data_IF_008177138657
#
_entry.id   IF_008177138657
#
_cell.length_a   1.000
_cell.length_b   1.000
_cell.length_c   1.000
_cell.angle_alpha   90.00
_cell.angle_beta   90.00
_cell.angle_gamma   90.00
#
_symmetry.space_group_name_H-M   'P 1'
#
loop_
_entity.id
_entity.type
_entity.pdbx_description
1 polymer ?
#
# COMPACT_ATOMS: atom_id res chain seq x y z
N UNK A 1 17.13 11.92 10.68
CA UNK A 1 16.67 11.90 9.56
C UNK A 1 16.81 10.23 9.17
N UNK A 2 17.88 9.58 9.12
CA UNK A 2 18.05 8.00 8.65
C UNK A 2 16.99 6.95 9.71
N UNK A 3 16.71 7.10 11.13
CA UNK A 3 15.76 6.12 11.86
C UNK A 3 14.19 6.41 11.71
N UNK A 4 14.14 7.54 11.26
CA UNK A 4 12.65 7.93 10.65
C UNK A 4 12.37 7.44 9.07
N UNK A 5 13.20 7.08 8.16
CA UNK A 5 12.93 6.47 6.95
C UNK A 5 13.59 4.97 6.79
N UNK A 6 13.79 4.36 7.91
CA UNK A 6 13.64 3.06 8.55
C UNK A 6 12.36 2.60 9.29
N UNK A 7 11.65 3.68 10.34
CA UNK A 7 10.57 3.15 10.34
C UNK A 7 9.63 3.36 9.09
N UNK A 8 9.55 4.20 8.29
CA UNK A 8 8.54 4.66 7.41
C UNK A 8 8.40 3.26 6.13
N UNK A 9 9.86 2.99 5.85
CA UNK A 9 9.87 2.06 5.05
C UNK A 9 10.31 0.56 5.93
N UNK A 10 9.71 0.28 6.65
CA UNK A 10 9.85 -0.93 8.10
C UNK A 10 8.41 -1.70 7.29
N UNK A 11 8.50 -2.98 6.86
CA UNK A 11 7.63 -4.22 6.51
C UNK A 11 7.57 -4.81 8.03
N UNK A 12 6.14 -4.62 7.95
CA UNK A 12 5.88 -6.04 9.29
C UNK A 12 5.78 -7.18 9.01
N UNK A 13 6.35 -8.07 10.20
CA UNK A 13 6.64 -9.11 9.67
C UNK A 13 5.36 -9.78 10.09
N UNK A 14 4.44 -10.78 9.63
CA UNK A 14 3.48 -11.66 9.64
C UNK A 14 4.26 -13.13 9.84
N UNK A 15 3.75 -13.71 11.02
CA UNK A 15 3.98 -14.99 11.40
C UNK A 15 3.00 -15.98 11.17
N UNK A 16 2.82 -16.58 9.72
CA UNK A 16 1.46 -17.51 9.50
C UNK A 16 2.45 -19.27 9.74
N UNK A 17 1.30 -19.87 10.53
CA UNK A 17 1.45 -21.40 11.31
C UNK A 17 -0.01 -22.14 10.25
N UNK A 18 0.27 -23.45 9.63
CA UNK A 18 -1.18 -23.76 8.91
C UNK A 18 -0.63 -25.26 9.31
N UNK A 19 -1.36 -25.96 10.59
CA UNK A 19 -1.28 -27.58 10.75
C UNK A 19 0.69 -27.45 10.64
N UNK A 20 1.27 -27.87 10.34
CA UNK A 20 3.21 -28.14 10.64
C UNK A 20 3.67 -27.40 9.30
N UNK A 21 2.48 -26.44 9.10
CA UNK A 21 3.73 -25.72 7.81
C UNK A 21 3.81 -24.04 8.67
N UNK A 22 4.97 -23.50 8.24
CA UNK A 22 5.18 -22.05 9.08
C UNK A 22 6.35 -21.44 8.15
N UNK A 23 5.71 -20.26 8.07
CA UNK A 23 6.49 -19.09 7.66
C UNK A 23 6.29 -18.01 7.92
N UNK A 24 7.38 -16.56 7.57
CA UNK A 24 6.80 -15.44 7.74
C UNK A 24 6.72 -14.60 6.31
N UNK A 25 5.97 -13.64 6.38
CA UNK A 25 5.08 -12.70 5.35
C UNK A 25 6.01 -11.06 5.96
N UNK A 26 6.62 -10.23 5.08
CA UNK A 26 7.20 -8.87 5.01
C UNK A 26 5.89 -8.26 4.40
N UNK A 27 5.13 -7.81 4.71
CA UNK A 27 4.05 -6.43 4.48
C UNK A 27 4.32 -5.22 4.77
N UNK A 28 3.90 -4.43 3.97
CA UNK A 28 3.73 -2.59 4.01
C UNK A 28 2.18 -2.43 4.08
N UNK A 29 1.75 -1.25 5.12
CA UNK A 29 0.63 -1.12 5.42
C UNK A 29 -0.18 -0.80 4.56
N UNK A 30 0.64 -0.32 2.83
CA UNK A 30 -0.08 -0.67 1.71
C UNK A 30 -0.92 -1.60 1.32
N UNK A 31 -0.17 -2.49 1.32
CA UNK A 31 -0.15 -4.06 1.15
C UNK A 31 -1.62 -4.67 1.88
N UNK A 32 -1.49 -4.12 3.13
CA UNK A 32 -2.76 -4.31 3.79
C UNK A 32 -3.62 -3.62 3.36
N UNK A 33 -3.89 -2.44 3.18
CA UNK A 33 -4.67 -1.98 2.50
C UNK A 33 -5.38 -2.35 1.35
N UNK A 34 -4.45 -2.47 0.89
CA UNK A 34 -5.38 -3.68 -0.78
C UNK A 34 -5.99 -4.49 0.13
N UNK A 35 -5.20 -5.30 0.55
CA UNK A 35 -5.81 -6.66 1.19
C UNK A 35 -7.48 -6.24 1.70
N UNK A 36 -7.38 -5.33 2.54
CA UNK A 36 -8.72 -4.62 2.94
C UNK A 36 -9.93 -4.52 1.74
N UNK A 37 -9.36 -3.53 0.79
CA UNK A 37 -9.92 -3.18 -0.41
C UNK A 37 -10.98 -4.58 -1.21
N UNK A 38 -9.65 -4.91 -1.55
CA UNK A 38 -10.09 -6.60 -2.15
C UNK A 38 -10.81 -7.08 -1.23
N UNK A 39 -10.68 -7.49 -0.22
CA UNK A 39 -11.94 -8.16 1.14
C UNK A 39 -13.23 -7.58 1.46
N UNK A 40 -13.33 -6.13 1.19
CA UNK A 40 -14.76 -5.42 1.23
C UNK A 40 -15.04 -5.83 -0.12
N UNK A 41 -15.20 -5.79 -1.13
CA UNK A 41 -15.34 -5.68 -2.30
C UNK A 41 -16.08 -7.24 -2.28
N UNK A 42 -15.82 -8.29 -2.04
CA UNK A 42 -16.32 -9.61 -1.88
C UNK A 42 -17.17 -10.20 -0.77
N UNK A 43 -16.70 -9.15 0.34
CA UNK A 43 -17.55 -9.37 1.58
C UNK A 43 -17.35 -8.18 2.04
N UNK A 44 -19.15 -7.87 2.29
CA UNK A 44 -19.04 -6.43 2.68
C UNK A 44 -19.11 -6.03 3.97
N UNK A 45 -19.40 -7.51 4.94
CA UNK A 45 -19.24 -7.38 6.25
C UNK A 45 -17.71 -7.18 6.73
N UNK A 46 -16.35 -6.98 5.73
CA UNK A 46 -15.46 -6.62 6.02
C UNK A 46 -15.28 -4.99 6.56
N UNK A 47 -15.89 -4.49 6.53
CA UNK A 47 -16.34 -2.63 6.24
C UNK A 47 -16.04 -2.11 8.49
N UNK A 48 -16.64 -3.60 8.63
CA UNK A 48 -16.90 -3.67 10.21
C UNK A 48 -15.21 -3.99 11.13
N UNK A 49 -14.73 -4.21 10.37
CA UNK A 49 -13.34 -4.63 11.07
C UNK A 49 -12.69 -3.34 10.82
N UNK A 50 -12.12 -3.78 12.30
CA UNK A 50 -11.43 -2.13 12.47
C UNK A 50 -10.19 -2.43 11.74
N UNK A 51 -9.65 -1.80 10.70
CA UNK A 51 -8.91 -1.32 10.34
C UNK A 51 -8.16 -0.12 10.62
N UNK A 52 -6.56 0.11 10.61
CA UNK A 52 -6.21 1.44 11.19
C UNK A 52 -6.66 2.30 10.18
N UNK A 53 -6.41 3.78 10.34
CA UNK A 53 -6.52 4.83 9.40
C UNK A 53 -5.30 5.38 8.88
N UNK A 54 -5.55 5.58 7.63
CA UNK A 54 -4.09 6.29 6.58
C UNK A 54 -3.96 7.76 7.43
N UNK A 55 -3.66 7.90 8.70
CA UNK A 55 -3.08 9.31 8.80
C UNK A 55 -2.30 9.93 8.28
N UNK A 56 -2.53 11.11 7.81
CA UNK A 56 -1.67 11.83 6.76
C UNK A 56 -0.04 12.64 7.21
N UNK A 57 -0.05 12.85 8.78
CA UNK A 57 1.30 13.06 8.97
C UNK A 57 1.20 12.88 10.66
N UNK A 58 2.96 12.27 11.19
CA UNK A 58 2.70 11.18 12.69
C UNK A 58 3.21 9.88 12.82
N UNK A 59 3.74 9.76 11.30
CA UNK A 59 4.04 8.37 11.20
C UNK A 59 5.64 8.21 12.05
N UNK A 60 5.82 9.05 13.01
CA UNK A 60 7.71 9.25 13.65
C UNK A 60 7.90 8.94 15.51
N UNK A 61 6.20 8.40 15.86
CA UNK A 61 5.89 8.16 16.91
C UNK A 61 6.26 6.48 17.04
N UNK A 62 7.30 5.88 17.74
CA UNK A 62 7.18 4.63 17.86
C UNK A 62 6.52 3.72 18.52
N UNK A 63 5.77 4.77 19.26
CA UNK A 63 3.87 4.15 20.12
C UNK A 63 2.92 4.19 19.14
N UNK A 64 3.13 4.53 18.35
CA UNK A 64 1.98 4.97 17.19
C UNK A 64 2.48 3.75 16.28
N UNK A 65 3.03 3.32 15.64
CA UNK A 65 3.95 1.79 15.16
C UNK A 65 3.55 0.84 15.41
N UNK A 66 3.91 0.77 16.79
CA UNK A 66 3.63 -0.24 17.61
C UNK A 66 2.29 -0.35 17.63
N UNK A 67 1.82 0.34 17.91
CA UNK A 67 -0.23 0.67 17.85
C UNK A 67 -0.92 0.31 16.44
N UNK A 68 -0.05 0.45 15.44
CA UNK A 68 -0.72 0.17 14.45
C UNK A 68 -0.55 -0.89 14.16
N UNK A 69 0.51 -1.40 14.13
CA UNK A 69 1.18 -3.14 14.64
C UNK A 69 0.20 -4.16 14.93
N UNK A 70 -0.41 -3.71 16.53
CA UNK A 70 -1.52 -4.64 17.04
C UNK A 70 -2.60 -4.70 16.59
N UNK A 71 -2.95 -3.40 15.96
CA UNK A 71 -4.46 -2.98 15.25
C UNK A 71 -4.25 -3.96 13.80
N UNK A 72 -3.61 -3.89 13.04
CA UNK A 72 -3.12 -5.03 12.06
C UNK A 72 -3.15 -6.37 12.22
N UNK A 73 -2.46 -6.63 13.51
CA UNK A 73 -2.78 -8.10 13.85
C UNK A 73 -3.82 -8.39 14.17
N UNK A 74 -4.57 -7.58 14.89
CA UNK A 74 -6.05 -8.39 15.27
C UNK A 74 -7.05 -8.23 13.82
N UNK A 75 -7.33 -7.28 12.93
CA UNK A 75 -7.28 -7.27 11.65
C UNK A 75 -6.90 -8.66 10.91
N UNK A 76 -5.98 -9.15 11.11
CA UNK A 76 -5.82 -10.18 10.14
C UNK A 76 -6.28 -11.41 10.77
N UNK A 77 -6.03 -11.72 11.95
CA UNK A 77 -7.26 -12.60 12.83
C UNK A 77 -8.75 -12.17 12.55
N UNK A 78 -9.36 -11.38 12.47
CA UNK A 78 -10.74 -11.54 11.76
C UNK A 78 -10.32 -11.64 10.64
N UNK A 79 -9.90 -11.51 9.44
CA UNK A 79 -9.79 -12.08 7.91
C UNK A 79 -9.92 -13.23 8.10
N UNK A 80 -9.17 -13.96 9.08
CA UNK A 80 -8.80 -15.47 8.78
C UNK A 80 -9.97 -16.09 9.37
N UNK A 81 -10.63 -15.99 10.44
CA UNK A 81 -12.05 -15.67 10.91
C UNK A 81 -13.06 -16.00 10.06
N UNK A 82 -13.16 -15.25 9.61
CA UNK A 82 -13.80 -15.05 8.17
C UNK A 82 -14.06 -16.02 7.40
N UNK A 83 -12.99 -16.49 6.78
CA UNK A 83 -12.18 -17.44 5.85
C UNK A 83 -12.52 -18.52 6.25
N UNK A 84 -12.57 -19.28 7.56
CA UNK A 84 -12.93 -20.66 8.11
C UNK A 84 -14.37 -20.19 7.84
N UNK A 85 -14.74 -18.77 8.32
CA UNK A 85 -16.62 -19.32 8.38
C UNK A 85 -17.43 -19.35 7.20
N UNK A 86 -16.22 -18.85 6.21
CA UNK A 86 -16.98 -18.59 4.62
C UNK A 86 -16.57 -19.94 3.51
N UNK A 87 -15.52 -20.45 4.13
CA UNK A 87 -15.24 -21.55 3.55
C UNK A 87 -14.90 -22.72 4.12
N UNK A 88 -15.84 -23.49 4.09
CA UNK A 88 -16.11 -24.68 5.47
C UNK A 88 -14.83 -25.64 3.88
N UNK A 89 -14.94 -26.20 2.92
CA UNK A 89 -13.68 -26.67 1.95
C UNK A 89 -12.25 -26.56 2.77
N UNK A 90 -11.61 -24.96 2.69
CA UNK A 90 -10.92 -24.89 3.24
C UNK A 90 -10.59 -25.03 4.63
N UNK A 91 -11.26 -25.50 5.38
CA UNK A 91 -11.14 -25.41 7.17
C UNK A 91 -11.26 -27.31 7.28
N UNK A 92 -11.97 -28.00 6.06
CA UNK A 92 -11.74 -29.29 6.16
C UNK A 92 -10.46 -30.04 5.75
N UNK A 93 -9.71 -29.21 4.47
CA UNK A 93 -8.51 -29.38 4.02
C UNK A 93 -7.64 -28.24 4.11
N UNK A 94 -7.01 -27.63 5.48
CA UNK A 94 -6.52 -26.56 5.48
C UNK A 94 -4.75 -27.00 4.78
N UNK A 95 -4.52 -26.60 3.71
CA UNK A 95 -3.05 -26.40 3.15
C UNK A 95 -2.49 -24.67 3.03
N UNK A 96 -1.11 -24.89 2.66
CA UNK A 96 -0.48 -23.72 2.75
C UNK A 96 -0.81 -23.30 1.36
N UNK A 97 -0.84 -24.14 0.32
CA UNK A 97 -1.36 -24.18 -1.14
C UNK A 97 -2.54 -22.85 -1.59
N UNK A 98 -3.63 -23.59 -1.04
CA UNK A 98 -5.38 -23.56 -1.18
C UNK A 98 -4.94 -22.08 -0.14
N UNK A 99 -4.25 -21.49 1.03
CA UNK A 99 -4.35 -20.20 1.96
C UNK A 99 -3.77 -19.04 0.47
N UNK A 100 -2.12 -20.03 -0.18
CA UNK A 100 -1.87 -18.91 -0.88
C UNK A 100 -2.37 -18.11 -2.22
N UNK A 101 -3.68 -19.62 -2.76
CA UNK A 101 -4.30 -19.41 -3.67
C UNK A 101 -5.63 -18.39 -3.23
N UNK A 102 -5.90 -18.67 -1.95
CA UNK A 102 -7.08 -17.21 -1.87
C UNK A 102 -6.72 -16.28 -1.48
N UNK A 103 -5.41 -16.07 -0.75
CA UNK A 103 -4.87 -14.56 -0.03
C UNK A 103 -3.41 -14.62 -0.70
N UNK A 104 -3.24 -13.89 -1.75
CA UNK A 104 -1.74 -13.48 -2.67
C UNK A 104 -0.94 -13.17 -1.27
N UNK A 105 -1.37 -12.80 -0.73
CA UNK A 105 -1.03 -11.38 0.97
C UNK A 105 0.01 -12.22 1.82
N UNK A 106 -0.50 -13.83 1.61
CA UNK A 106 0.07 -14.94 2.20
C UNK A 106 1.84 -15.73 1.42
N UNK A 107 1.85 -14.95 1.05
CA UNK A 107 2.69 -15.27 -0.06
C UNK A 107 4.26 -14.81 0.05
N UNK A 108 4.87 -15.63 0.26
CA UNK A 108 6.71 -15.07 0.51
C UNK A 108 6.97 -14.53 -0.48
N UNK A 109 7.40 -13.35 -0.38
CA UNK A 109 8.25 -12.55 -1.19
C UNK A 109 9.90 -12.21 -1.01
N UNK A 110 10.26 -12.91 -1.50
CA UNK A 110 11.68 -12.54 -1.20
C UNK A 110 12.03 -11.48 -1.87
N UNK A 111 12.78 -10.67 -0.95
CA UNK A 111 13.40 -9.58 -1.44
C UNK A 111 13.91 -9.14 -3.06
N UNK A 112 12.80 -8.35 -3.81
CA UNK A 112 13.99 -7.19 -4.82
C UNK A 112 15.08 -6.83 -4.21
N UNK A 113 16.16 -7.42 -4.05
CA UNK A 113 17.11 -6.78 -4.06
C UNK A 113 17.43 -5.30 -4.84
N UNK A 114 17.50 -4.35 -3.78
CA UNK A 114 17.53 -2.95 -4.11
C UNK A 114 19.30 -3.27 -4.46
N UNK A 115 19.76 -3.77 -5.50
CA UNK A 115 20.63 -3.54 -5.84
C UNK A 115 20.26 -2.51 -7.73
N UNK A 116 20.41 -1.58 -7.07
CA UNK A 116 20.47 -0.42 -8.16
C UNK A 116 21.30 -0.23 -9.56
N UNK A 117 21.07 -1.34 -10.41
CA UNK A 117 21.65 -1.69 -11.78
C UNK A 117 20.96 -0.50 -12.14
N UNK A 118 21.52 0.93 -12.51
CA UNK A 118 20.90 1.48 -13.17
C UNK A 118 20.82 1.14 -14.74
N UNK A 119 19.87 0.68 -15.02
CA UNK A 119 19.75 0.19 -16.79
C UNK A 119 19.34 1.61 -16.88
N UNK A 120 19.80 1.88 -18.70
CA UNK A 120 19.51 3.50 -19.30
C UNK A 120 17.90 3.93 -19.29
N UNK A 121 17.43 4.36 -19.29
CA UNK A 121 15.91 4.73 -19.43
C UNK A 121 15.90 4.82 -21.12
N UNK A 122 15.20 4.15 -21.59
CA UNK A 122 15.20 4.29 -23.11
C UNK A 122 14.27 4.93 -23.19
N UNK A 123 14.25 6.17 -23.79
CA UNK A 123 13.22 7.20 -24.50
C UNK A 123 12.04 7.04 -25.20
N UNK A 124 11.29 6.29 -24.80
CA UNK A 124 10.49 6.23 -25.77
C UNK A 124 8.92 7.04 -25.58
N UNK A 125 9.27 8.56 -27.06
CA UNK A 125 8.27 9.07 -27.33
C UNK A 125 6.98 8.73 -27.16
N UNK A 126 6.06 8.60 -26.41
CA UNK A 126 4.56 9.22 -26.44
C UNK A 126 4.42 10.43 -26.90
N UNK A 127 3.99 10.50 -28.80
CA UNK A 127 3.82 11.83 -29.06
C UNK A 127 2.25 12.15 -28.61
N UNK A 128 2.08 12.91 -27.82
CA UNK A 128 1.36 13.69 -27.49
C UNK A 128 1.49 15.37 -28.62
N UNK A 129 0.59 15.87 -29.83
CA UNK A 129 0.55 16.90 -30.60
C UNK A 129 0.34 18.21 -29.37
N UNK A 130 1.24 18.51 -29.21
CA UNK A 130 1.00 19.89 -28.31
C UNK A 130 0.76 20.80 -29.49
N UNK A 131 -0.82 21.33 -29.22
CA UNK A 131 -1.49 22.41 -29.80
C UNK A 131 -1.23 23.50 -28.75
N UNK A 132 0.15 24.08 -29.56
CA UNK A 132 0.92 25.79 -29.09
C UNK A 132 -0.56 26.64 -29.52
N UNK A 133 -1.01 27.54 -28.87
CA UNK A 133 -1.61 28.85 -28.38
C UNK A 133 -0.55 30.00 -28.24
N UNK A 134 0.38 30.73 -29.03
CA UNK A 134 0.90 31.62 -28.41
C UNK A 134 0.55 33.08 -27.70
N UNK A 135 1.65 33.30 -27.03
CA UNK A 135 1.25 34.68 -26.31
C UNK A 135 0.89 35.80 -27.34
N UNK A 136 0.20 36.89 -25.98
CA UNK A 136 0.46 38.07 -25.99
C UNK A 136 -0.27 38.44 -25.39
N UNK A 137 0.68 39.02 -24.26
CA UNK A 137 0.82 39.85 -23.68
C UNK A 137 0.67 41.40 -23.81
N UNK A 138 -0.31 41.56 -23.41
CA UNK A 138 -1.30 43.05 -24.09
C UNK A 138 -0.58 44.15 -23.21
N UNK A 139 0.62 45.38 -23.09
CA UNK A 139 0.88 45.93 -23.21
C UNK A 139 0.43 46.98 -22.22
N UNK A 140 0.91 47.43 -20.44
CA UNK A 140 0.35 48.18 -20.46
C UNK A 140 1.03 49.65 -20.49
N UNK A 141 -0.08 50.68 -21.13
CA UNK A 141 0.80 52.03 -21.44
C UNK A 141 0.73 52.69 -20.57
N UNK A 142 1.85 53.60 -20.40
CA UNK A 142 2.41 54.60 -19.63
C UNK A 142 1.36 55.78 -20.18
N UNK A 143 0.89 56.33 -18.88
CA UNK A 143 0.17 57.95 -18.98
C UNK A 143 1.49 59.02 -19.10
N UNK A 144 2.09 59.32 -20.49
CA UNK A 144 2.82 60.43 -20.93
C UNK A 144 2.33 61.91 -20.23
N UNK A 145 3.03 62.69 -19.40
CA UNK A 145 2.73 64.03 -19.01
C UNK A 145 2.74 64.86 -20.44
N UNK A 146 1.70 65.70 -20.14
CA UNK A 146 2.02 66.69 -21.68
C UNK A 146 0.76 67.83 -21.20
N UNK A 147 1.61 69.18 -21.17
CA UNK A 147 0.38 70.23 -20.73
C UNK A 147 -0.55 70.81 -21.79
N UNK A 148 -1.83 71.40 -21.21
CA UNK A 148 -2.08 72.83 -22.00
C UNK A 148 -2.31 73.81 -20.61
#
# INVERSE_FOLDING_TARGET
MKDYLRLVRRRERVYIRILDNEWNVYRRYTEFRELHNHLRSQFPQVDTFNFPPKKAIGNKDAKFVEERRKQLQGYLRMVMNKLIQTLPEFTAHPTKETLLSLLPFCLDTPQGNDSGAKTPRSKTSSRFPRLGRSRNQEARPEPQSGDL
#
